data_IF_181619947731
#
_entry.id   IF_181619947731
#
_cell.length_a   1.000
_cell.length_b   1.000
_cell.length_c   1.000
_cell.angle_alpha   90.00
_cell.angle_beta   90.00
_cell.angle_gamma   90.00
#
_symmetry.space_group_name_H-M   'P 1'
#
loop_
_entity.id
_entity.type
_entity.pdbx_description
1 polymer ?
#
# COMPACT_ATOMS: atom_id res chain seq x y z
N UNK A 1 -10.72 -4.68 2.18
CA UNK A 1 -9.80 -3.24 1.99
C UNK A 1 -8.85 -3.17 0.92
N UNK A 2 -8.74 -2.28 0.44
CA UNK A 2 -8.34 -2.26 -0.59
C UNK A 2 -6.71 -0.94 -0.39
N UNK A 3 -5.85 -1.23 -1.34
CA UNK A 3 -4.77 0.07 -0.75
C UNK A 3 -4.71 1.22 -0.40
N UNK A 4 -4.24 2.04 0.62
CA UNK A 4 -4.80 3.26 0.99
C UNK A 4 -4.53 4.52 0.19
N UNK A 5 -5.62 4.87 -0.39
CA UNK A 5 -5.38 5.75 -1.39
C UNK A 5 -5.38 7.41 -0.10
N UNK A 6 -5.54 7.71 1.28
CA UNK A 6 -5.36 8.69 1.99
C UNK A 6 -4.07 8.67 2.09
N UNK A 7 -3.22 9.80 2.21
CA UNK A 7 -1.66 9.88 2.81
C UNK A 7 -1.86 9.05 4.52
N UNK A 8 -1.22 8.17 4.71
CA UNK A 8 -1.23 7.36 5.62
C UNK A 8 -0.29 7.88 6.50
N UNK A 9 0.88 8.33 6.46
CA UNK A 9 1.79 9.09 7.07
C UNK A 9 1.11 10.29 7.78
N UNK A 10 0.27 10.77 7.74
CA UNK A 10 -0.47 12.09 7.69
C UNK A 10 -1.95 11.49 8.48
N UNK A 11 -2.44 10.57 8.79
CA UNK A 11 -3.18 9.84 8.87
C UNK A 11 -2.82 9.54 10.50
N UNK A 12 -1.85 8.65 10.02
CA UNK A 12 -1.19 8.39 10.95
C UNK A 12 -0.41 9.04 12.24
N UNK A 13 0.03 10.58 11.74
CA UNK A 13 0.01 11.87 12.86
C UNK A 13 -0.75 11.91 13.61
N UNK A 14 -1.69 12.26 12.73
CA UNK A 14 -3.13 12.75 13.46
C UNK A 14 -3.88 11.66 14.59
N UNK A 15 -3.55 10.62 14.08
CA UNK A 15 -3.86 9.25 15.18
C UNK A 15 -3.38 9.48 15.79
N UNK A 16 -2.09 9.32 16.38
CA UNK A 16 -1.08 9.57 17.17
C UNK A 16 -1.21 10.76 18.38
N UNK A 17 -1.18 11.92 17.88
CA UNK A 17 -2.19 13.27 18.53
C UNK A 17 -3.29 12.90 19.25
N UNK A 18 -3.94 12.00 18.80
CA UNK A 18 -5.35 12.05 19.77
C UNK A 18 -5.31 10.96 20.68
N UNK A 19 -4.21 9.90 20.18
CA UNK A 19 -3.74 9.02 21.13
C UNK A 19 -2.76 8.89 22.30
N UNK A 20 -2.58 10.22 22.04
CA UNK A 20 -1.22 10.67 23.61
C UNK A 20 -0.69 12.19 23.14
N UNK A 21 -1.36 12.98 22.55
CA UNK A 21 -1.22 14.07 22.87
C UNK A 21 0.19 14.37 22.14
N UNK A 22 0.95 13.76 21.59
CA UNK A 22 2.34 13.48 20.62
C UNK A 22 2.36 13.25 19.20
N UNK A 23 3.51 13.79 18.57
CA UNK A 23 3.71 12.81 17.39
C UNK A 23 4.42 11.40 18.11
N UNK A 24 4.15 10.49 17.23
CA UNK A 24 4.60 9.33 17.08
C UNK A 24 6.61 9.32 17.18
N UNK A 25 7.09 8.64 17.95
CA UNK A 25 8.60 8.29 17.86
C UNK A 25 8.93 6.99 18.12
N UNK A 26 7.99 5.77 18.02
CA UNK A 26 8.09 4.53 17.61
C UNK A 26 7.07 3.77 16.75
N UNK A 27 7.32 2.53 16.77
CA UNK A 27 6.23 1.99 15.17
C UNK A 27 4.80 1.45 16.42
N UNK A 28 4.92 1.27 17.56
CA UNK A 28 3.69 0.87 18.28
C UNK A 28 2.48 1.39 18.37
N UNK A 29 1.79 0.59 18.13
CA UNK A 29 0.18 1.24 17.24
C UNK A 29 0.19 2.39 16.39
N UNK A 30 1.16 2.37 15.27
CA UNK A 30 1.03 2.42 14.04
C UNK A 30 0.32 2.30 13.38
N UNK A 31 -0.44 2.82 12.35
CA UNK A 31 -1.32 2.09 11.41
C UNK A 31 -0.46 1.55 10.27
N UNK A 32 -0.53 0.09 10.13
CA UNK A 32 -0.16 -0.86 9.12
C UNK A 32 -0.70 -0.56 7.66
N UNK A 33 0.21 -0.64 7.09
CA UNK A 33 -0.18 -0.64 5.56
C UNK A 33 0.19 -1.85 4.66
N UNK A 34 -0.52 -1.74 3.73
CA UNK A 34 0.18 -2.38 2.51
C UNK A 34 -0.34 -2.07 1.60
N UNK A 35 0.81 -1.60 0.34
CA UNK A 35 0.99 -0.84 -0.60
C UNK A 35 1.79 -1.34 -1.91
N UNK A 36 1.17 -1.39 -3.17
CA UNK A 36 2.32 -1.87 -4.12
C UNK A 36 2.70 -0.39 -4.52
N UNK A 37 4.13 -1.27 -5.00
CA UNK A 37 5.21 -0.47 -6.07
C UNK A 37 4.62 0.83 -6.60
N UNK A 38 3.33 -0.17 -7.56
CA UNK A 38 2.60 -0.06 -8.96
C UNK A 38 1.17 0.72 -8.73
N UNK A 39 1.06 0.75 -7.61
CA UNK A 39 0.05 1.15 -7.03
C UNK A 39 -0.09 3.11 -7.17
N UNK A 40 -0.65 3.42 -8.53
CA UNK A 40 -0.42 5.19 -8.72
C UNK A 40 -1.59 6.06 -7.86
N UNK A 41 -2.91 5.13 -7.31
CA UNK A 41 -3.79 5.76 -6.48
C UNK A 41 -3.27 5.73 -5.32
N UNK A 42 -2.07 4.69 -4.56
CA UNK A 42 -1.67 5.00 -3.20
C UNK A 42 -0.35 5.80 -3.24
N UNK A 43 0.18 5.63 -4.71
CA UNK A 43 1.57 6.21 -4.75
C UNK A 43 2.18 7.36 -4.69
N UNK A 44 1.54 8.16 -5.45
CA UNK A 44 1.79 9.21 -6.52
C UNK A 44 1.25 10.53 -5.20
N UNK A 45 2.47 11.04 -4.86
CA UNK A 45 2.50 12.11 -3.88
C UNK A 45 1.55 13.34 -3.83
N UNK A 46 1.41 13.93 -5.45
CA UNK A 46 1.03 14.92 -6.36
C UNK A 46 -0.66 14.98 -6.29
N UNK A 47 -0.83 13.85 -6.37
CA UNK A 47 -2.66 13.43 -6.52
C UNK A 47 -3.16 12.80 -5.72
N UNK A 48 -2.78 11.38 -5.19
CA UNK A 48 -3.06 10.94 -4.27
C UNK A 48 -2.40 9.41 -3.46
N UNK A 49 -2.81 9.67 -2.10
CA UNK A 49 -2.03 8.59 -1.32
C UNK A 49 -0.25 9.09 -0.64
N UNK A 50 0.40 9.23 -1.64
CA UNK A 50 1.84 8.88 -1.64
C UNK A 50 2.40 8.64 -0.57
N UNK A 51 1.64 6.84 -0.56
CA UNK A 51 2.43 6.03 1.04
C UNK A 51 3.46 4.96 -0.23
N UNK A 52 4.48 4.96 0.47
CA UNK A 52 5.25 4.20 0.65
C UNK A 52 5.08 2.76 0.09
N UNK A 53 5.47 2.16 -0.91
CA UNK A 53 5.80 -0.05 -1.25
C UNK A 53 5.91 0.07 -0.05
N UNK A 54 5.29 -1.18 0.47
CA UNK A 54 5.60 -2.30 1.14
C UNK A 54 5.49 -3.94 0.13
N UNK A 55 5.44 -3.92 -1.08
CA UNK A 55 5.72 -4.69 -1.72
C UNK A 55 5.49 -4.70 -3.47
N UNK A 56 6.13 -5.60 -4.45
CA UNK A 56 6.24 -5.19 -6.09
C UNK A 56 5.90 -6.92 -6.99
N UNK A 57 5.11 -7.50 -6.14
CA UNK A 57 4.64 -8.61 -6.76
C UNK A 57 4.29 -8.38 -8.26
N UNK A 58 4.89 -9.54 -9.08
CA UNK A 58 4.07 -9.48 -10.13
C UNK A 58 4.17 -11.02 -11.18
N UNK A 59 3.62 -11.38 -10.24
CA UNK A 59 3.72 -13.11 -10.56
C UNK A 59 3.85 -13.87 -11.99
N UNK A 60 3.31 -12.87 -12.77
CA UNK A 60 2.53 -13.08 -14.22
C UNK A 60 3.23 -12.18 -15.16
N UNK A 61 4.32 -11.22 -14.72
CA UNK A 61 5.18 -10.34 -15.21
C UNK A 61 4.35 -9.24 -16.14
N UNK A 62 3.43 -9.26 -15.47
CA UNK A 62 1.96 -8.50 -16.69
C UNK A 62 3.19 -6.58 -16.75
N UNK A 63 2.96 -6.34 -18.20
CA UNK A 63 4.39 -5.33 -18.65
C UNK A 63 3.35 -4.03 -18.46
N UNK A 64 3.81 -2.59 -18.05
CA UNK A 64 3.03 -1.02 -17.46
C UNK A 64 2.16 -0.89 -17.97
N UNK A 65 2.30 -1.30 -19.61
CA UNK A 65 0.80 -1.35 -20.49
C UNK A 65 -0.73 -2.01 -20.18
N UNK A 66 0.28 -3.27 -19.63
CA UNK A 66 -1.56 -3.90 -18.96
C UNK A 66 -1.60 -3.33 -17.72
N UNK A 67 -0.67 -3.04 -16.69
CA UNK A 67 -1.26 -2.49 -15.32
C UNK A 67 -2.15 -1.30 -15.72
N UNK A 68 -1.62 -0.22 -15.91
CA UNK A 68 -2.21 0.69 -16.69
C UNK A 68 -3.80 0.49 -17.16
N UNK A 69 -3.96 -0.42 -18.33
CA UNK A 69 -5.68 -0.68 -18.62
C UNK A 69 -6.52 -1.47 -17.67
N UNK A 70 -5.55 -2.54 -16.58
CA UNK A 70 -6.71 -3.21 -15.46
C UNK A 70 -6.49 -2.40 -14.74
N UNK A 71 -6.17 -1.03 -14.00
CA UNK A 71 -6.35 -0.04 -13.44
C UNK A 71 -8.00 0.87 -13.59
N UNK A 72 -8.27 0.84 -15.17
CA UNK A 72 -9.20 1.99 -15.57
C UNK A 72 -10.70 1.43 -16.04
N UNK A 73 -10.24 -0.17 -16.55
CA UNK A 73 -11.01 -1.37 -17.28
C UNK A 73 -11.41 -2.61 -17.17
N UNK A 74 -10.75 -3.12 -15.54
CA UNK A 74 -10.41 -4.81 -14.97
C UNK A 74 -10.89 -4.37 -13.53
N UNK A 75 -11.33 -5.65 -13.49
CA UNK A 75 -11.99 -5.65 -11.63
C UNK A 75 -10.66 -5.81 -10.88
N UNK A 76 -9.65 -6.07 -11.17
CA UNK A 76 -8.24 -6.00 -10.40
C UNK A 76 -7.48 -5.34 -10.80
N UNK A 77 -6.20 -4.90 -9.80
CA UNK A 77 -5.29 -3.94 -9.88
C UNK A 77 -4.52 -3.64 -9.11
N UNK A 78 -3.12 -2.93 -9.06
CA UNK A 78 -2.25 -2.87 -8.04
C UNK A 78 -3.07 -1.72 -6.73
N UNK A 79 -4.13 -1.80 -7.23
CA UNK A 79 -4.96 -0.71 -5.98
C UNK A 79 -5.88 -1.49 -5.04
N UNK A 80 -6.81 -2.43 -5.93
CA UNK A 80 -7.88 -3.08 -5.44
C UNK A 80 -7.32 -4.62 -4.54
N UNK A 81 -5.73 -5.13 -5.43
CA UNK A 81 -5.69 -5.98 -5.04
C UNK A 81 -4.85 -6.04 -3.55
N UNK A 82 -4.74 -4.96 -2.58
CA UNK A 82 -3.71 -4.89 -1.33
C UNK A 82 -4.29 -4.74 -0.44
N UNK A 83 -4.53 -5.19 0.88
CA UNK A 83 -5.53 -5.30 1.76
C UNK A 83 -5.71 -6.85 1.94
N UNK A 84 -7.64 -6.69 1.81
CA UNK A 84 -8.00 -7.88 1.83
C UNK A 84 -7.94 -8.09 0.41
N UNK A 85 -7.36 -8.96 -0.43
CA UNK A 85 -7.17 -9.95 -1.64
C UNK A 85 -8.92 -10.47 -1.88
N UNK A 86 -8.89 -10.10 -3.25
CA UNK A 86 -9.71 -11.12 -4.09
C UNK A 86 -9.29 -12.15 -4.63
N UNK A 87 -10.28 -13.64 -5.08
CA UNK A 87 -9.39 -14.32 -5.42
C UNK A 87 -8.96 -14.03 -7.00
N UNK A 88 -9.68 -13.17 -7.48
CA UNK A 88 -9.21 -12.94 -8.97
C UNK A 88 -7.88 -12.18 -9.20
N UNK A 89 -7.06 -11.57 -7.95
CA UNK A 89 -5.95 -11.08 -7.78
C UNK A 89 -5.15 -12.04 -7.83
N UNK A 90 -5.18 -13.08 -7.71
CA UNK A 90 -4.24 -14.65 -7.99
C UNK A 90 -4.53 -15.07 -9.41
N UNK A 91 -5.43 -14.88 -10.18
CA UNK A 91 -5.62 -14.90 -11.45
C UNK A 91 -5.02 -14.23 -12.08
N UNK A 92 -5.15 -12.89 -11.91
CA UNK A 92 -4.72 -12.09 -12.56
C UNK A 92 -2.97 -11.68 -12.09
N UNK A 93 -2.68 -12.20 -11.27
CA UNK A 93 -1.19 -12.21 -11.04
C UNK A 93 -0.39 -11.26 -10.26
N UNK A 94 -1.67 -10.29 -9.64
CA UNK A 94 -1.11 -9.44 -8.36
C UNK A 94 -1.00 -10.19 -7.03
N UNK A 95 -1.58 -10.94 -6.72
CA UNK A 95 -0.92 -12.13 -5.45
C UNK A 95 -0.98 -13.44 -5.64
N UNK A 96 -0.28 -14.44 -4.58
CA UNK A 96 -0.25 -15.41 -4.55
C UNK A 96 -1.53 -16.09 -3.85
N UNK A 97 -1.62 -17.57 -4.06
CA UNK A 97 -3.01 -18.05 -3.41
C UNK A 97 -2.86 -18.08 -2.09
N UNK A 98 -1.57 -18.06 -1.32
CA UNK A 98 -1.27 -18.07 0.18
C UNK A 98 -1.34 -16.60 0.38
N UNK A 99 -1.25 -15.65 -0.13
CA UNK A 99 -1.35 -14.21 0.09
C UNK A 99 -2.51 -13.85 0.22
N UNK A 100 -3.49 -14.16 0.60
CA UNK A 100 -4.92 -13.40 0.21
C UNK A 100 -5.45 -12.81 1.53
N UNK A 101 -4.35 -12.38 2.44
CA UNK A 101 -4.75 -11.61 3.37
C UNK A 101 -3.28 -10.54 3.50
N UNK A 102 -3.47 -9.15 4.74
CA UNK A 102 -2.54 -8.31 4.61
C UNK A 102 -1.46 -8.64 4.65
N UNK A 103 -0.47 -10.08 4.68
CA UNK A 103 0.58 -10.70 5.07
C UNK A 103 1.60 -9.57 4.50
N UNK A 104 1.64 -8.69 3.96
CA UNK A 104 3.09 -8.08 3.88
C UNK A 104 2.77 -6.77 4.08
N UNK A 105 1.92 -6.75 5.31
CA UNK A 105 1.52 -5.18 5.52
C UNK A 105 3.05 -4.66 7.03
N UNK A 106 3.43 -3.39 7.04
CA UNK A 106 4.32 -2.83 7.12
C UNK A 106 4.11 -1.35 8.26
N UNK A 107 4.37 -1.41 9.17
CA UNK A 107 3.98 0.10 9.75
C UNK A 107 4.22 1.67 9.03
N UNK A 108 3.66 2.45 9.04
CA UNK A 108 3.47 3.86 7.95
C UNK A 108 5.34 4.34 8.49
N UNK A 109 4.97 4.08 10.36
CA UNK A 109 6.29 4.76 10.72
C UNK A 109 7.54 3.97 10.11
N UNK A 110 7.97 2.94 10.51
CA UNK A 110 9.21 2.28 9.72
C UNK A 110 9.32 2.65 8.51
N UNK A 111 8.51 2.14 7.56
CA UNK A 111 8.47 2.82 6.30
C UNK A 111 8.75 4.16 5.67
N UNK A 112 8.39 5.01 6.61
CA UNK A 112 9.15 7.04 6.81
C UNK A 112 10.72 6.55 6.64
N UNK A 113 10.89 6.24 8.17
CA UNK A 113 12.20 5.89 8.46
C UNK A 113 12.89 5.52 7.72
N UNK A 114 12.55 4.06 7.14
CA UNK A 114 13.56 3.54 6.12
C UNK A 114 13.97 4.82 4.93
N UNK A 115 12.82 5.15 4.34
CA UNK A 115 12.61 5.84 3.32
C UNK A 115 13.62 7.62 3.74
N UNK A 116 13.80 7.89 4.78
CA UNK A 116 14.56 8.80 5.61
C UNK A 116 16.00 8.42 5.16
N UNK A 117 16.36 7.60 5.64
CA UNK A 117 17.96 6.81 5.41
C UNK A 117 18.60 6.61 4.07
N UNK A 118 17.53 6.34 3.25
CA UNK A 118 18.10 6.34 1.57
C UNK A 118 18.30 7.85 1.36
N UNK A 119 18.09 9.09 2.23
CA UNK A 119 18.75 10.18 1.26
C UNK A 119 19.31 11.10 1.77
#
# INVERSE_FOLDING_TARGET
MVGPAANVTHADKVLSKLQTGKERNSSEGSIRIENHEQDPVGSIPLILGGNPATMNNNTQNRGAIRRVLDMFGDDSSMHNCYGLGQPQCITDGYRKKEDLLMNKEQTIYDLNKKQGEKK
#
